data_IF_793179209298
#
_entry.id   IF_793179209298
#
_cell.length_a   1.000
_cell.length_b   1.000
_cell.length_c   1.000
_cell.angle_alpha   90.00
_cell.angle_beta   90.00
_cell.angle_gamma   90.00
#
_symmetry.space_group_name_H-M   'P 1'
#
loop_
_entity.id
_entity.type
_entity.pdbx_description
1 polymer ?
#
# COMPACT_ATOMS: atom_id res chain seq x y z
N UNK A 1 -0.41 -10.71 17.10
CA UNK A 1 -0.33 -11.34 15.85
C UNK A 1 -0.25 -10.06 14.88
N UNK A 2 -0.82 -8.95 15.07
CA UNK A 2 -1.08 -7.76 14.42
C UNK A 2 0.30 -7.33 13.05
N UNK A 3 1.00 -6.98 13.90
CA UNK A 3 2.54 -6.79 12.75
C UNK A 3 2.65 -7.52 11.83
N UNK A 4 2.35 -8.89 12.27
CA UNK A 4 2.79 -10.05 11.59
C UNK A 4 2.05 -9.53 10.21
N UNK A 5 0.51 -9.61 10.09
CA UNK A 5 -0.54 -9.83 9.50
C UNK A 5 -0.09 -8.60 8.31
N UNK A 6 0.20 -7.56 9.16
CA UNK A 6 0.59 -5.79 8.41
C UNK A 6 1.60 -6.25 7.45
N UNK A 7 2.86 -6.96 7.91
CA UNK A 7 3.75 -7.43 7.32
C UNK A 7 3.20 -8.19 5.87
N UNK A 8 3.23 -9.15 6.14
CA UNK A 8 2.37 -10.29 5.32
C UNK A 8 1.67 -9.20 4.21
N UNK A 9 0.78 -8.65 4.44
CA UNK A 9 -0.30 -7.28 3.68
C UNK A 9 0.46 -6.34 2.95
N UNK A 10 1.54 -6.10 3.34
CA UNK A 10 2.45 -5.19 2.69
C UNK A 10 2.88 -6.00 1.55
N UNK A 11 3.84 -7.23 2.36
CA UNK A 11 4.35 -7.53 0.99
C UNK A 11 3.73 -8.23 -0.43
N UNK A 12 2.70 -8.58 0.27
CA UNK A 12 1.41 -9.05 -0.57
C UNK A 12 1.13 -8.24 -1.46
N UNK A 13 0.66 -6.90 -1.46
CA UNK A 13 0.25 -5.65 -1.84
C UNK A 13 1.42 -5.15 -2.63
N UNK A 14 2.90 -5.13 -2.50
CA UNK A 14 3.97 -4.87 -2.90
C UNK A 14 3.75 -5.93 -4.10
N UNK A 15 3.98 -6.90 -4.20
CA UNK A 15 3.82 -7.79 -5.11
C UNK A 15 2.82 -7.07 -5.87
N UNK A 16 1.62 -7.69 -5.73
CA UNK A 16 0.78 -6.77 -6.95
C UNK A 16 1.16 -5.89 -7.34
N UNK A 17 1.46 -5.01 -7.23
CA UNK A 17 1.85 -3.12 -7.88
C UNK A 17 3.00 -3.45 -8.35
N UNK A 18 4.22 -4.48 -7.81
CA UNK A 18 5.33 -4.77 -9.40
C UNK A 18 5.39 -5.56 -9.87
N UNK A 19 4.67 -6.60 -9.74
CA UNK A 19 4.40 -7.56 -10.63
C UNK A 19 3.35 -7.60 -11.44
N UNK A 20 2.38 -7.01 -11.17
CA UNK A 20 0.56 -6.67 -11.51
C UNK A 20 0.22 -8.35 -11.50
N UNK A 21 0.76 -9.09 -10.62
CA UNK A 21 -0.04 -10.19 -10.58
C UNK A 21 -0.88 -10.60 -8.89
N UNK A 22 -1.69 -10.69 -8.77
CA UNK A 22 -3.01 -11.26 -9.59
C UNK A 22 -3.29 -10.01 -10.97
N UNK A 23 -4.06 -10.57 -11.95
CA UNK A 23 -4.56 -9.36 -13.01
C UNK A 23 -5.73 -8.34 -11.95
N UNK A 24 -6.58 -9.49 -12.08
CA UNK A 24 -7.84 -9.44 -11.06
C UNK A 24 -7.99 -8.41 -9.77
N UNK A 25 -6.54 -8.65 -9.21
CA UNK A 25 -6.72 -7.77 -8.20
C UNK A 25 -5.94 -6.41 -8.25
N UNK A 26 -5.26 -6.66 -9.05
CA UNK A 26 -4.16 -5.17 -9.57
C UNK A 26 -5.40 -4.25 -10.23
N UNK A 27 -6.00 -4.63 -11.21
CA UNK A 27 -7.51 -3.79 -11.96
C UNK A 27 -8.07 -3.53 -10.92
N UNK A 28 -8.35 -3.56 -10.02
CA UNK A 28 -9.48 -3.13 -8.67
C UNK A 28 -8.85 -2.35 -7.77
N UNK A 29 -7.20 -1.94 -8.23
CA UNK A 29 -6.39 -1.00 -7.86
C UNK A 29 -6.57 0.64 -8.93
N UNK A 30 -6.92 1.45 -7.79
CA UNK A 30 -6.74 2.76 -8.95
C UNK A 30 -5.96 3.91 -8.33
N UNK A 31 -5.05 4.02 -9.39
CA UNK A 31 -3.67 5.19 -8.72
C UNK A 31 -4.30 6.66 -9.00
N UNK A 32 -4.00 7.80 -7.86
CA UNK A 32 -4.67 8.75 -8.06
C UNK A 32 -3.75 9.84 -9.25
N UNK A 33 -2.75 9.26 -10.44
CA UNK A 33 -2.73 9.67 -11.44
C UNK A 33 -3.51 9.18 -12.80
N UNK A 34 -4.00 8.14 -12.36
CA UNK A 34 -5.24 7.70 -13.46
C UNK A 34 -6.67 7.98 -13.31
N UNK A 35 -6.97 9.11 -12.34
CA UNK A 35 -8.30 9.67 -11.62
C UNK A 35 -8.40 11.12 -12.25
N UNK A 36 -6.91 11.71 -11.81
CA UNK A 36 -7.29 13.33 -11.66
C UNK A 36 -6.47 13.99 -13.19
N UNK A 37 -7.28 14.57 -13.61
CA UNK A 37 -7.39 15.97 -14.28
C UNK A 37 -6.65 16.70 -13.45
N UNK A 38 -5.06 17.19 -13.86
CA UNK A 38 -4.58 18.43 -13.20
C UNK A 38 -4.86 19.18 -11.75
N UNK A 39 -4.48 18.36 -10.85
CA UNK A 39 -4.26 18.89 -9.82
C UNK A 39 -2.82 18.67 -9.28
N UNK A 40 -1.58 19.56 -9.80
CA UNK A 40 -0.57 19.94 -9.42
C UNK A 40 -0.10 19.94 -7.81
N UNK A 41 -0.35 18.25 -7.79
CA UNK A 41 0.72 17.81 -6.02
C UNK A 41 1.68 16.98 -6.36
N UNK A 42 3.21 17.14 -6.34
CA UNK A 42 3.96 16.12 -6.62
C UNK A 42 4.42 15.27 -5.64
N UNK A 43 3.56 15.34 -4.86
CA UNK A 43 3.76 14.09 -3.37
C UNK A 43 2.58 12.77 -4.21
N UNK A 44 1.27 13.42 -4.74
CA UNK A 44 0.04 12.43 -5.23
C UNK A 44 0.32 11.34 -5.94
N UNK A 45 1.37 11.40 -7.11
CA UNK A 45 1.18 10.67 -8.12
C UNK A 45 1.71 9.38 -7.78
N UNK A 46 2.06 8.93 -6.64
CA UNK A 46 2.62 7.38 -6.29
C UNK A 46 1.22 7.10 -5.33
N UNK A 47 0.35 8.00 -5.05
CA UNK A 47 -0.63 7.19 -3.87
C UNK A 47 -1.73 6.50 -4.47
N UNK A 48 -2.40 5.69 -3.87
CA UNK A 48 -3.61 4.82 -4.10
C UNK A 48 -5.08 5.36 -4.24
N UNK A 49 -5.54 5.73 -4.70
CA UNK A 49 -6.98 6.02 -4.63
C UNK A 49 -7.93 5.49 -3.57
N UNK A 50 -8.01 6.18 -2.49
CA UNK A 50 -9.78 5.11 -1.71
C UNK A 50 -10.90 5.86 -2.77
N UNK A 51 -11.74 4.65 -2.53
CA UNK A 51 -13.15 5.52 -3.06
C UNK A 51 -13.42 5.81 -1.69
N UNK A 52 -13.99 7.10 -2.18
CA UNK A 52 -15.38 7.34 -0.64
C UNK A 52 -16.27 6.93 -0.93
N UNK A 53 -16.42 6.26 0.66
CA UNK A 53 -17.71 5.18 1.11
C UNK A 53 -17.96 5.61 2.06
N UNK A 54 -19.38 5.36 2.11
CA UNK A 54 -20.04 5.87 2.94
C UNK A 54 -20.49 4.81 4.04
N UNK A 55 -20.06 3.62 3.87
CA UNK A 55 -20.41 2.11 5.07
C UNK A 55 -19.05 1.77 5.68
N UNK A 56 -19.45 1.22 6.22
CA UNK A 56 -17.92 1.04 7.49
C UNK A 56 -17.68 -0.83 6.88
N UNK A 57 -18.84 -1.38 6.30
CA UNK A 57 -18.33 -2.97 5.51
C UNK A 57 -17.62 -2.45 4.86
N UNK A 58 -17.64 -1.09 3.86
CA UNK A 58 -16.56 -0.80 2.83
C UNK A 58 -14.92 -0.65 3.37
N UNK A 59 -14.81 -1.01 4.70
CA UNK A 59 -13.42 -0.52 5.54
C UNK A 59 -12.93 -2.20 5.59
N UNK A 60 -13.52 -2.89 5.72
CA UNK A 60 -13.36 -4.43 5.46
C UNK A 60 -12.94 -5.17 4.33
N UNK A 61 -12.89 -4.37 3.45
CA UNK A 61 -12.93 -4.58 1.57
C UNK A 61 -11.41 -4.56 1.38
N UNK A 62 -11.20 -5.64 0.68
CA UNK A 62 -9.38 -5.27 0.03
C UNK A 62 -8.79 -4.49 -0.21
N UNK A 63 -9.72 -3.06 -0.79
CA UNK A 63 -9.38 -2.25 -1.35
C UNK A 63 -9.09 -1.34 -0.50
N UNK A 64 -9.76 -0.70 0.79
CA UNK A 64 -9.61 -0.31 1.21
C UNK A 64 -8.30 -0.63 2.42
N UNK A 65 -8.54 -1.37 2.55
CA UNK A 65 -6.69 -2.00 3.41
C UNK A 65 -6.02 -2.02 2.59
N UNK A 66 -6.03 -2.46 0.92
CA UNK A 66 -4.90 -2.11 0.19
C UNK A 66 -4.35 -1.17 -0.12
N UNK A 67 -4.75 0.25 -0.33
CA UNK A 67 -5.03 1.69 -0.18
C UNK A 67 -4.58 2.25 0.79
N UNK A 68 -4.86 1.74 1.70
CA UNK A 68 -4.33 2.12 3.32
C UNK A 68 -3.20 1.88 3.59
N UNK A 69 -3.08 0.49 3.28
CA UNK A 69 -1.63 -0.03 3.80
C UNK A 69 -0.34 0.55 2.70
N UNK A 70 -0.68 0.94 1.45
CA UNK A 70 0.27 1.53 0.93
C UNK A 70 0.24 2.73 0.90
N UNK A 71 -0.51 3.79 1.43
CA UNK A 71 -0.32 5.17 1.56
C UNK A 71 0.12 5.64 3.11
N UNK A 72 0.17 4.51 3.78
CA UNK A 72 1.13 4.38 4.88
C UNK A 72 2.17 3.80 5.02
N UNK A 73 2.49 3.49 3.58
CA UNK A 73 4.21 2.93 3.91
C UNK A 73 5.17 4.13 3.99
N UNK A 74 6.22 4.56 4.62
CA UNK A 74 7.09 5.35 3.91
C UNK A 74 7.57 5.46 2.25
N UNK A 75 7.77 6.59 1.87
CA UNK A 75 8.69 7.08 0.46
C UNK A 75 9.54 5.93 0.22
N UNK A 76 10.53 5.76 1.52
CA UNK A 76 12.02 4.68 1.06
C UNK A 76 11.67 3.69 0.96
N UNK A 77 10.67 3.24 1.25
CA UNK A 77 9.79 1.54 0.98
C UNK A 77 9.40 1.24 -0.37
N UNK A 78 8.60 1.97 -0.63
CA UNK A 78 7.43 2.28 -1.98
C UNK A 78 8.55 2.53 -3.01
N UNK A 79 9.98 3.35 -3.29
CA UNK A 79 10.48 2.97 -4.53
C UNK A 79 11.33 1.82 -4.46
N UNK A 80 11.62 0.60 -3.52
CA UNK A 80 12.50 -0.43 -3.43
C UNK A 80 12.02 -1.50 -4.66
N UNK A 81 12.46 -2.02 -5.42
CA UNK A 81 12.54 -3.07 -6.93
C UNK A 81 12.18 -4.47 -6.71
N UNK A 82 12.75 -4.87 -5.27
CA UNK A 82 12.32 -6.38 -5.39
C UNK A 82 11.70 -6.67 -4.15
N UNK A 83 10.81 -7.26 -3.96
CA UNK A 83 10.20 -7.57 -2.78
C UNK A 83 10.73 -8.59 -1.47
N UNK A 84 12.15 -9.22 -1.86
CA UNK A 84 12.54 -9.77 -0.43
C UNK A 84 13.48 -8.85 0.57
N UNK A 85 13.96 -7.58 -0.57
CA UNK A 85 14.41 -6.32 0.37
C UNK A 85 12.76 -5.45 0.74
N UNK A 86 12.36 -5.60 0.21
CA UNK A 86 10.98 -4.94 0.64
C UNK A 86 10.72 -5.24 1.99
N UNK A 87 10.50 -6.82 2.02
CA UNK A 87 10.16 -7.53 3.58
C UNK A 87 11.18 -7.18 4.52
N UNK A 88 12.84 -7.88 4.30
CA UNK A 88 13.55 -7.17 5.49
C UNK A 88 13.47 -5.98 5.60
N UNK A 89 13.27 -4.95 4.76
CA UNK A 89 13.22 -2.90 5.42
C UNK A 89 11.99 -2.60 6.46
N UNK A 90 11.02 -3.51 5.65
CA UNK A 90 9.79 -3.33 6.35
C UNK A 90 9.44 -3.89 7.59
N UNK A 91 10.07 -5.49 7.73
CA UNK A 91 10.47 -5.77 9.07
C UNK A 91 10.78 -4.79 9.90
N UNK A 92 12.13 -4.59 9.58
CA UNK A 92 13.20 -3.83 10.72
C UNK A 92 12.51 -2.66 10.55
N UNK A 93 11.55 -2.03 9.79
CA UNK A 93 10.89 -0.44 10.39
C UNK A 93 9.84 -1.17 11.32
N UNK A 94 9.17 -2.01 11.01
CA UNK A 94 8.16 -2.75 12.04
C UNK A 94 8.64 -2.83 13.14
N UNK A 95 9.84 -3.11 13.72
CA UNK A 95 10.56 -3.38 14.80
C UNK A 95 11.07 -2.58 15.54
N UNK A 96 11.51 -1.32 14.48
CA UNK A 96 11.84 -0.09 15.47
C UNK A 96 10.83 0.64 15.88
N UNK A 97 9.62 0.93 15.45
CA UNK A 97 8.42 1.77 15.93
C UNK A 97 7.81 0.76 17.20
N UNK A 98 8.21 -0.35 17.41
CA UNK A 98 7.89 -1.15 18.24
C UNK A 98 8.95 -0.64 19.87
N UNK A 99 10.40 -0.28 19.22
CA UNK A 99 10.63 0.51 20.22
C UNK A 99 10.77 1.97 20.71
N UNK A 100 10.30 2.51 19.60
CA UNK A 100 9.86 4.05 20.12
C UNK A 100 8.52 4.00 20.76
N UNK A 101 7.86 2.97 21.19
CA UNK A 101 6.48 3.37 22.45
C UNK A 101 6.83 2.30 23.74
#
# INVERSE_FOLDING_TARGET
MERRRHLHLATFLFGIIKYKCPPYLYSKLQWAKDKQLSLTTRGSACLLLTQLHHTAAFRGSFRYAATKCWNDLPPPLRTLKTISNFKIKYKNYLLQQQRNC
#
